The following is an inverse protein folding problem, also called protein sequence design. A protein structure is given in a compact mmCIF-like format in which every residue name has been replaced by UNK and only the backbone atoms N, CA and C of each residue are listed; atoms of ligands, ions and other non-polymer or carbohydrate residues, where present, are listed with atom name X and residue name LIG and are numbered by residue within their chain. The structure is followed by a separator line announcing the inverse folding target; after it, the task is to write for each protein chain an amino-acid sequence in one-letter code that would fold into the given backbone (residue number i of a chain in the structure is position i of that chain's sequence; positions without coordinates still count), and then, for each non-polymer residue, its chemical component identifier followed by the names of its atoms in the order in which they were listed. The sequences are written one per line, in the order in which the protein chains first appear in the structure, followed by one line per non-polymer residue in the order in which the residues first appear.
data_IF_907410189203
#
_entry.id   IF_907410189203
#
_cell.length_a   1.000
_cell.length_b   1.000
_cell.length_c   1.000
_cell.angle_alpha   90.00
_cell.angle_beta   90.00
_cell.angle_gamma   90.00
#
_symmetry.space_group_name_H-M   'P 1'
#
loop_
_entity.id
_entity.type
_entity.pdbx_description
1 polymer ?
#
# COMPACT_ATOMS: atom_id res chain seq x y z
N UNK A 1 42.18 28.79 -46.28
CA UNK A 1 42.00 28.84 -44.46
C UNK A 1 40.87 29.66 -44.24
N UNK A 2 39.61 29.12 -44.31
CA UNK A 2 38.55 29.76 -43.55
C UNK A 2 38.43 29.59 -42.39
N UNK A 3 38.68 30.81 -41.25
CA UNK A 3 38.49 31.33 -39.95
C UNK A 3 38.05 32.20 -39.62
N UNK A 4 36.82 32.53 -39.49
CA UNK A 4 36.35 34.11 -39.38
C UNK A 4 34.88 33.78 -39.11
N UNK A 5 34.59 33.42 -38.05
CA UNK A 5 33.58 32.66 -37.59
C UNK A 5 32.09 33.97 -37.63
N UNK A 6 30.46 33.51 -37.37
CA UNK A 6 29.60 34.39 -37.20
C UNK A 6 29.20 35.10 -35.93
N UNK A 7 30.23 35.65 -35.22
CA UNK A 7 30.24 36.13 -33.55
C UNK A 7 30.05 37.22 -33.46
N UNK A 8 30.29 38.47 -34.56
CA UNK A 8 30.21 39.61 -34.83
C UNK A 8 28.76 40.26 -35.04
N UNK A 9 28.01 39.43 -35.45
CA UNK A 9 26.38 39.40 -36.00
C UNK A 9 25.31 39.05 -34.73
N UNK A 10 25.79 38.24 -33.80
CA UNK A 10 24.87 37.95 -33.00
C UNK A 10 24.36 39.22 -31.54
N UNK A 11 25.64 39.71 -30.90
CA UNK A 11 25.29 40.70 -30.21
C UNK A 11 24.57 42.12 -30.39
N UNK A 12 24.50 41.95 -32.21
CA UNK A 12 23.81 43.55 -32.12
C UNK A 12 22.15 43.04 -32.92
N UNK A 13 21.92 41.50 -32.95
CA UNK A 13 20.65 41.14 -33.28
C UNK A 13 19.74 40.88 -31.72
N UNK A 14 20.84 40.79 -30.55
CA UNK A 14 20.34 40.34 -29.36
C UNK A 14 19.96 42.09 -28.83
N UNK A 15 21.01 42.67 -29.15
CA UNK A 15 20.65 44.56 -28.49
C UNK A 15 19.40 44.90 -29.34
N UNK A 16 19.20 44.64 -30.73
CA UNK A 16 17.87 45.24 -31.26
C UNK A 16 16.78 44.81 -30.85
N UNK A 17 16.91 43.21 -29.95
CA UNK A 17 15.49 42.59 -29.84
C UNK A 17 15.58 42.66 -28.29
N UNK A 18 16.47 43.11 -27.55
CA UNK A 18 16.44 43.65 -26.09
C UNK A 18 15.68 45.17 -25.85
N UNK A 19 16.31 45.76 -27.15
CA UNK A 19 15.63 47.28 -27.17
C UNK A 19 14.25 47.31 -27.63
N UNK A 20 14.03 46.32 -28.27
CA UNK A 20 12.49 46.53 -29.15
C UNK A 20 11.42 45.42 -27.83
N UNK A 21 12.02 44.45 -27.17
CA UNK A 21 11.44 44.30 -26.10
C UNK A 21 11.15 45.15 -25.18
N UNK A 22 12.20 45.79 -24.48
CA UNK A 22 12.05 47.21 -23.77
C UNK A 22 11.37 48.16 -24.00
N UNK A 23 11.16 48.47 -25.27
CA UNK A 23 10.38 49.77 -25.80
C UNK A 23 8.51 49.24 -25.95
N UNK A 24 8.75 48.02 -26.59
CA UNK A 24 8.05 47.29 -25.87
C UNK A 24 7.00 47.08 -24.55
N UNK A 25 7.87 46.53 -23.70
CA UNK A 25 7.11 46.55 -22.42
C UNK A 25 7.23 47.50 -21.71
N UNK A 26 7.70 48.61 -22.05
CA UNK A 26 8.19 50.01 -21.70
C UNK A 26 6.22 50.73 -21.88
N UNK A 27 6.31 50.19 -23.28
CA UNK A 27 5.22 51.19 -24.21
C UNK A 27 3.85 50.09 -23.47
N UNK A 28 3.63 49.13 -22.97
CA UNK A 28 2.78 48.10 -22.15
C UNK A 28 2.86 48.37 -20.54
N UNK A 29 3.88 48.53 -20.05
CA UNK A 29 3.78 49.42 -19.08
C UNK A 29 3.45 50.41 -18.79
N UNK A 30 3.44 51.39 -19.92
CA UNK A 30 3.21 52.80 -19.97
C UNK A 30 1.27 52.89 -19.81
N UNK A 31 0.92 52.17 -20.86
CA UNK A 31 -0.19 51.57 -21.27
C UNK A 31 -1.43 50.77 -19.85
N UNK A 32 -0.74 50.07 -19.33
CA UNK A 32 -0.71 48.91 -18.24
C UNK A 32 -0.80 49.11 -16.71
N UNK A 33 0.40 50.09 -16.68
CA UNK A 33 1.11 50.47 -15.16
C UNK A 33 0.13 50.63 -14.03
N UNK A 34 -1.47 50.98 -14.49
CA UNK A 34 -2.21 51.21 -13.48
C UNK A 34 -3.03 49.89 -12.93
N UNK A 35 -2.56 48.84 -14.24
CA UNK A 35 -3.60 47.69 -13.65
C UNK A 35 -2.44 46.66 -12.67
N UNK A 36 -1.21 47.11 -13.47
CA UNK A 36 -0.26 46.52 -12.08
C UNK A 36 0.08 47.20 -10.60
N UNK A 37 -0.57 48.32 -10.69
CA UNK A 37 -0.75 49.20 -9.43
C UNK A 37 -1.78 48.19 -8.69
N UNK A 38 -3.17 48.17 -9.46
CA UNK A 38 -4.41 47.82 -9.06
C UNK A 38 -4.16 46.18 -8.52
N UNK A 39 -2.81 45.33 -9.28
CA UNK A 39 -2.59 44.08 -8.95
C UNK A 39 -1.58 44.02 -7.84
N UNK A 40 -0.61 44.97 -7.79
CA UNK A 40 -0.37 44.81 -6.64
C UNK A 40 -0.71 45.36 -5.18
N UNK A 41 -1.53 46.08 -5.34
CA UNK A 41 -2.97 46.76 -4.18
C UNK A 41 -3.65 44.96 -3.70
N UNK A 42 -4.23 44.84 -4.72
CA UNK A 42 -4.63 43.51 -4.39
C UNK A 42 -4.32 42.44 -4.03
N UNK A 43 -3.15 41.76 -4.36
CA UNK A 43 -2.01 41.20 -3.71
C UNK A 43 -1.93 41.38 -2.40
N UNK A 44 -1.17 42.56 -2.03
CA UNK A 44 -1.16 43.36 -0.50
C UNK A 44 -2.30 43.20 -0.06
N UNK A 45 -3.69 43.34 -0.43
CA UNK A 45 -4.87 42.92 0.59
C UNK A 45 -5.48 41.49 0.90
N UNK A 46 -4.63 40.66 -0.21
CA UNK A 46 -4.38 39.25 -0.55
C UNK A 46 -3.41 39.18 0.82
N UNK A 47 -2.40 39.10 0.66
CA UNK A 47 -1.79 38.90 1.64
C UNK A 47 -1.49 39.24 3.35
N UNK A 48 -2.14 40.43 3.50
CA UNK A 48 -3.15 41.12 4.97
C UNK A 48 -4.00 39.89 5.00
N UNK A 49 -4.93 39.74 4.16
CA UNK A 49 -5.89 39.42 4.86
C UNK A 49 -5.84 37.63 5.02
N UNK A 50 -4.79 37.05 4.42
CA UNK A 50 -4.71 35.65 4.44
C UNK A 50 -3.76 35.99 5.73
N UNK A 51 -2.88 36.92 5.87
CA UNK A 51 -1.99 37.28 7.19
C UNK A 51 -2.85 37.39 8.58
N UNK A 52 -3.82 37.92 8.06
CA UNK A 52 -4.87 37.99 9.47
C UNK A 52 -5.89 36.66 10.03
N UNK A 53 -6.04 35.53 8.70
CA UNK A 53 -6.84 34.59 8.43
C UNK A 53 -6.08 33.40 9.10
N UNK A 54 -4.29 33.94 8.88
CA UNK A 54 -3.71 32.73 9.35
C UNK A 54 -2.86 33.22 11.13
N UNK A 55 -3.01 34.61 11.40
CA UNK A 55 -2.88 35.15 13.04
C UNK A 55 -3.92 34.20 13.39
N UNK A 56 -5.08 34.61 13.14
CA UNK A 56 -6.38 34.19 14.13
C UNK A 56 -6.25 32.99 14.12
N UNK A 57 -6.10 31.51 12.83
CA UNK A 57 -6.12 30.41 13.09
C UNK A 57 -4.88 29.87 13.93
N UNK A 58 -3.48 30.83 14.19
CA UNK A 58 -2.93 30.70 14.93
C UNK A 58 -2.89 30.64 16.34
N UNK A 59 -3.83 31.96 16.82
CA UNK A 59 -4.44 32.13 18.20
C UNK A 59 -5.37 31.12 18.24
N UNK A 60 -6.04 30.78 17.19
CA UNK A 60 -7.07 29.65 17.56
C UNK A 60 -6.67 27.91 17.60
N UNK A 61 -5.28 28.07 17.30
CA UNK A 61 -4.47 26.57 17.44
C UNK A 61 -4.12 26.87 18.74
N UNK A 62 -4.52 26.06 19.92
CA UNK A 62 -3.88 26.08 21.41
C UNK A 62 -2.79 25.77 20.85
N UNK A 63 -1.90 26.42 21.33
CA UNK A 63 -0.17 25.78 21.44
C UNK A 63 0.17 24.38 21.20
N UNK A 64 0.39 23.40 20.63
CA UNK A 64 0.41 22.48 20.20
C UNK A 64 1.45 21.92 21.79
N UNK A 65 2.40 23.23 22.38
CA UNK A 65 3.39 22.94 23.27
C UNK A 65 2.19 22.98 24.26
N UNK A 66 0.90 23.43 24.76
CA UNK A 66 0.21 24.18 25.58
C UNK A 66 -0.78 22.47 25.37
N UNK A 67 -0.89 21.43 24.42
CA UNK A 67 -2.08 20.86 24.46
C UNK A 67 -1.73 19.67 24.63
N UNK A 68 -0.44 19.76 25.10
CA UNK A 68 -0.12 18.35 26.62
C UNK A 68 0.40 18.51 27.47
N UNK A 69 -0.67 19.74 27.64
CA UNK A 69 -0.22 20.08 29.65
C UNK A 69 -2.09 20.25 29.57
N UNK A 70 -2.89 20.09 29.00
CA UNK A 70 -4.81 19.59 29.68
C UNK A 70 -4.87 18.18 29.87
N UNK A 71 -4.64 17.61 30.89
CA UNK A 71 -4.87 16.34 31.10
C UNK A 71 -6.63 15.45 30.32
N UNK A 72 -7.14 16.66 29.93
CA UNK A 72 -8.58 15.96 29.57
C UNK A 72 -7.98 15.45 28.03
N UNK A 73 -7.36 15.94 27.45
CA UNK A 73 -7.15 15.58 26.10
C UNK A 73 -6.02 14.63 26.20
N UNK A 74 -5.15 14.76 26.86
CA UNK A 74 -4.65 12.98 26.98
C UNK A 74 -5.41 11.92 27.37
N UNK A 75 -6.47 11.84 27.83
CA UNK A 75 -7.33 11.16 28.45
C UNK A 75 -8.19 11.00 27.10
N UNK A 76 -8.74 11.37 26.69
CA UNK A 76 -9.57 11.58 25.11
C UNK A 76 -8.90 10.89 24.27
N UNK A 77 -7.60 11.02 23.67
CA UNK A 77 -6.66 10.32 23.34
C UNK A 77 -6.17 9.09 23.49
N UNK A 78 -6.22 8.65 25.23
CA UNK A 78 -5.78 7.09 25.51
C UNK A 78 -7.56 6.46 25.31
N UNK A 79 -8.49 7.25 25.52
CA UNK A 79 -9.68 6.47 25.44
C UNK A 79 -10.03 6.29 23.89
N UNK A 80 -9.39 6.76 22.46
CA UNK A 80 -9.06 6.49 21.31
C UNK A 80 -8.57 6.19 21.08
N UNK A 81 -6.93 5.50 21.34
CA UNK A 81 -6.10 4.44 21.63
C UNK A 81 -6.47 3.09 22.00
N UNK A 82 -7.58 3.24 23.12
CA UNK A 82 -7.60 2.45 23.74
C UNK A 82 -9.21 1.42 23.01
N UNK A 83 -10.01 2.51 22.35
CA UNK A 83 -10.89 2.06 21.32
C UNK A 83 -10.54 1.61 19.97
N UNK A 84 -9.25 1.64 19.55
CA UNK A 84 -8.42 1.30 18.51
C UNK A 84 -8.77 0.25 18.71
N UNK A 85 -7.92 -0.26 20.17
CA UNK A 85 -7.43 -1.46 20.39
C UNK A 85 -8.24 -2.29 20.23
N UNK A 86 -9.19 -2.20 21.23
CA UNK A 86 -10.80 -3.10 20.98
C UNK A 86 -11.14 -3.29 19.98
N UNK A 87 -11.35 -2.36 18.98
CA UNK A 87 -11.69 -3.08 17.35
C UNK A 87 -10.93 -3.99 16.77
N UNK A 88 -9.52 -4.20 17.00
CA UNK A 88 -8.75 -4.60 15.97
C UNK A 88 -8.87 -6.26 16.97
N UNK A 89 -8.96 -6.15 18.16
CA UNK A 89 -9.29 -7.47 18.99
C UNK A 89 -10.54 -7.76 18.65
N UNK A 90 -11.45 -7.03 18.31
CA UNK A 90 -12.86 -7.82 17.69
C UNK A 90 -12.48 -8.44 16.33
N UNK A 91 -11.70 -7.50 15.74
CA UNK A 91 -11.36 -7.84 14.49
C UNK A 91 -10.55 -9.32 14.38
N UNK A 92 -9.97 -10.00 15.37
CA UNK A 92 -8.90 -10.86 15.51
C UNK A 92 -9.79 -12.03 15.60
N UNK A 93 -10.73 -11.57 16.78
CA UNK A 93 -11.52 -12.89 17.36
C UNK A 93 -12.52 -13.28 16.73
N UNK A 94 -13.33 -12.30 15.80
CA UNK A 94 -14.38 -12.62 14.41
C UNK A 94 -13.69 -13.80 13.32
N UNK A 95 -12.02 -13.03 13.04
CA UNK A 95 -11.38 -13.88 12.22
C UNK A 95 -10.94 -15.75 12.93
N UNK A 96 -10.80 -15.54 14.21
CA UNK A 96 -10.62 -16.70 14.63
C UNK A 96 -11.58 -17.78 14.89
N UNK A 97 -13.19 -17.28 15.24
CA UNK A 97 -14.19 -17.75 15.22
C UNK A 97 -14.54 -18.41 13.92
N UNK A 98 -14.77 -17.50 12.72
CA UNK A 98 -14.99 -18.01 11.38
C UNK A 98 -13.66 -19.03 10.94
N UNK A 99 -12.78 -18.93 11.36
CA UNK A 99 -11.56 -20.54 11.11
C UNK A 99 -11.86 -21.50 12.37
N UNK A 100 -12.33 -21.16 13.31
CA UNK A 100 -12.69 -22.43 13.71
C UNK A 100 -13.78 -23.45 13.59
N UNK A 101 -15.36 -22.36 12.92
CA UNK A 101 -16.45 -22.61 12.02
C UNK A 101 -16.05 -23.59 11.22
N UNK A 102 -15.02 -22.96 10.38
CA UNK A 102 -14.36 -23.56 9.31
C UNK A 102 -13.53 -25.02 8.97
N UNK A 103 -12.63 -25.21 10.68
CA UNK A 103 -12.13 -26.22 10.96
C UNK A 103 -13.22 -27.54 11.46
N UNK A 104 -14.15 -26.76 12.00
CA UNK A 104 -15.38 -27.82 12.53
C UNK A 104 -16.24 -28.36 11.62
N UNK A 105 -16.60 -27.75 10.20
CA UNK A 105 -17.51 -27.66 8.63
C UNK A 105 -16.31 -28.87 8.03
N UNK A 106 -15.07 -28.76 7.79
CA UNK A 106 -14.29 -30.18 7.50
C UNK A 106 -14.17 -30.95 8.04
N UNK A 107 -14.01 -31.10 9.50
CA UNK A 107 -14.15 -32.52 10.29
C UNK A 107 -15.55 -32.81 10.24
N UNK A 108 -16.56 -32.21 9.65
CA UNK A 108 -17.68 -32.88 10.20
C UNK A 108 -17.55 -33.56 8.36
N UNK A 109 -17.00 -32.99 7.50
CA UNK A 109 -17.66 -33.42 6.07
C UNK A 109 -16.76 -34.52 5.71
N UNK A 110 -15.36 -34.62 6.55
CA UNK A 110 -14.27 -35.69 6.76
C UNK A 110 -15.20 -36.86 7.38
N UNK A 111 -15.71 -36.96 8.07
CA UNK A 111 -16.88 -37.91 9.37
C UNK A 111 -17.84 -37.83 8.21
N UNK A 112 -18.74 -37.43 7.47
CA UNK A 112 -19.44 -37.49 6.55
C UNK A 112 -19.21 -38.48 5.49
N UNK A 113 -17.72 -38.13 5.01
CA UNK A 113 -17.32 -38.91 3.29
C UNK A 113 -16.55 -40.05 4.22
N UNK A 114 -16.06 -40.16 5.13
CA UNK A 114 -15.41 -41.69 5.52
C UNK A 114 -17.04 -42.13 5.98
N UNK A 115 -18.06 -42.09 6.93
CA UNK A 115 -19.62 -42.93 6.94
C UNK A 115 -19.95 -43.31 5.57
N UNK A 116 -20.31 -42.17 4.40
CA UNK A 116 -20.10 -42.48 3.04
C UNK A 116 -19.68 -43.76 2.12
N UNK A 117 -18.16 -43.66 2.72
CA UNK A 117 -17.43 -44.40 2.12
C UNK A 117 -17.46 -45.89 2.44
N UNK A 118 -17.63 -46.13 4.15
CA UNK A 118 -17.92 -47.20 4.26
C UNK A 118 -18.98 -47.93 3.69
N UNK A 119 -20.48 -47.04 3.50
CA UNK A 119 -21.87 -47.30 3.98
C UNK A 119 -21.62 -47.99 2.18
N UNK A 120 -21.19 -47.37 1.27
CA UNK A 120 -20.98 -47.63 -0.08
C UNK A 120 -20.07 -48.63 -0.56
N UNK A 121 -19.24 -49.15 0.04
CA UNK A 121 -18.61 -50.58 0.26
C UNK A 121 -19.01 -51.65 1.10
N UNK A 122 -19.95 -51.11 2.14
CA UNK A 122 -20.97 -52.53 2.89
C UNK A 122 -21.87 -52.47 1.51
N UNK A 123 -22.87 -51.50 0.46
CA UNK A 123 -23.49 -51.73 -0.08
C UNK A 123 -23.23 -52.59 -1.56
N UNK A 124 -21.81 -53.31 -1.41
CA UNK A 124 -21.43 -53.71 -2.35
C UNK A 124 -21.29 -52.76 -3.90
N UNK A 125 -21.26 -51.43 -4.02
CA UNK A 125 -21.05 -50.41 -5.16
C UNK A 125 -19.43 -50.53 -4.99
N UNK A 126 -18.62 -50.93 -4.92
CA UNK A 126 -17.80 -51.32 -5.18
C UNK A 126 -16.95 -50.59 -6.76
N UNK A 127 -16.47 -49.44 -6.32
CA UNK A 127 -15.64 -48.28 -7.24
C UNK A 127 -15.91 -48.26 -8.62
N UNK A 128 -17.29 -48.52 -9.80
CA UNK A 128 -17.13 -48.21 -10.75
C UNK A 128 -18.17 -47.23 -10.98
N UNK A 129 -19.06 -46.86 -9.69
CA UNK A 129 -20.36 -46.10 -10.15
C UNK A 129 -19.62 -44.37 -9.62
N UNK A 130 -18.47 -44.36 -9.18
CA UNK A 130 -18.37 -42.80 -8.15
C UNK A 130 -17.56 -42.26 -9.10
N UNK A 131 -16.97 -42.81 -9.90
CA UNK A 131 -16.41 -41.53 -11.25
C UNK A 131 -17.20 -41.08 -12.11
N UNK A 132 -18.89 -40.85 -12.04
CA UNK A 132 -19.07 -40.64 -12.83
C UNK A 132 -20.21 -39.42 -12.52
N UNK A 133 -20.47 -39.82 -11.04
CA UNK A 133 -20.58 -38.48 -10.16
C UNK A 133 -19.93 -37.58 -10.27
N UNK A 134 -18.95 -38.05 -9.82
CA UNK A 134 -17.83 -36.84 -9.33
C UNK A 134 -17.69 -35.94 -11.02
N UNK A 135 -17.56 -36.44 -11.83
CA UNK A 135 -17.89 -35.86 -13.14
C UNK A 135 -18.67 -35.06 -13.23
N UNK A 136 -20.20 -35.64 -12.68
CA UNK A 136 -20.98 -34.50 -13.53
C UNK A 136 -21.10 -33.52 -12.22
N UNK A 137 -20.43 -33.37 -11.44
CA UNK A 137 -20.60 -32.44 -10.19
C UNK A 137 -19.51 -31.50 -11.10
N UNK A 138 -18.15 -31.66 -11.04
CA UNK A 138 -17.77 -30.70 -12.05
C UNK A 138 -18.34 -30.48 -13.20
N UNK A 139 -18.50 -30.95 -14.33
CA UNK A 139 -19.44 -30.58 -15.31
C UNK A 139 -20.53 -29.54 -14.57
N UNK A 140 -21.12 -29.68 -14.16
CA UNK A 140 -22.31 -28.88 -13.71
C UNK A 140 -21.85 -27.00 -13.24
N UNK A 141 -20.99 -27.13 -12.66
CA UNK A 141 -20.34 -25.92 -12.40
C UNK A 141 -19.03 -25.63 -13.57
N UNK A 142 -19.11 -25.81 -14.52
CA UNK A 142 -18.31 -25.52 -15.54
C UNK A 142 -18.20 -25.45 -16.70
N UNK A 143 -19.92 -25.49 -16.96
CA UNK A 143 -20.68 -24.67 -18.17
C UNK A 143 -20.85 -23.11 -18.26
N UNK A 144 -19.88 -22.57 -17.40
CA UNK A 144 -19.79 -20.88 -17.70
C UNK A 144 -18.15 -20.71 -18.09
N UNK A 145 -17.05 -21.18 -18.44
CA UNK A 145 -15.98 -20.69 -19.02
C UNK A 145 -15.36 -21.69 -20.14
N UNK A 146 -15.68 -20.48 -21.46
CA UNK A 146 -14.87 -21.00 -22.73
C UNK A 146 -13.00 -20.65 -21.99
N UNK A 147 -12.31 -21.64 -22.13
CA UNK A 147 -10.84 -21.34 -22.52
C UNK A 147 -10.32 -22.66 -22.30
N UNK A 148 -9.19 -23.22 -23.38
CA UNK A 148 -7.58 -24.30 -23.72
C UNK A 148 -7.65 -24.11 -22.74
N UNK A 149 -6.99 -25.29 -22.57
CA UNK A 149 -5.64 -25.50 -21.26
C UNK A 149 -4.38 -25.41 -22.04
N UNK A 150 -3.47 -24.65 -21.90
CA UNK A 150 -1.65 -24.97 -22.23
C UNK A 150 -1.15 -26.52 -21.49
N UNK A 151 -0.43 -26.85 -22.03
CA UNK A 151 0.31 -27.59 -21.63
C UNK A 151 1.69 -27.17 -20.56
N UNK A 152 1.48 -27.90 -19.48
CA UNK A 152 2.36 -27.67 -18.09
C UNK A 152 3.88 -28.28 -18.40
N UNK A 153 4.70 -27.05 -17.96
CA UNK A 153 6.08 -27.60 -18.16
C UNK A 153 6.53 -28.29 -17.36
N UNK A 154 7.67 -29.56 -17.81
CA UNK A 154 8.39 -30.26 -16.64
C UNK A 154 9.12 -29.22 -15.76
N UNK A 155 8.26 -29.78 -14.63
CA UNK A 155 8.67 -29.65 -13.26
C UNK A 155 9.73 -29.81 -12.16
N UNK A 156 10.86 -29.91 -12.41
CA UNK A 156 12.04 -30.39 -11.57
C UNK A 156 11.02 -30.96 -10.30
N UNK A 157 11.78 -31.68 -9.19
CA UNK A 157 10.73 -31.75 -7.69
C UNK A 157 11.43 -30.65 -7.12
N UNK A 158 10.23 -30.28 -6.51
CA UNK A 158 10.86 -28.98 -5.64
C UNK A 158 11.93 -29.51 -4.00
N UNK A 159 12.36 -30.85 -4.08
CA UNK A 159 13.03 -31.18 -3.00
C UNK A 159 14.07 -31.65 -3.87
N UNK A 160 15.60 -31.56 -3.63
CA UNK A 160 16.55 -32.20 -3.71
C UNK A 160 16.70 -33.99 -3.20
N UNK A 161 16.53 -34.89 -3.66
CA UNK A 161 16.95 -36.02 -3.23
C UNK A 161 17.08 -36.45 -1.88
N UNK A 162 17.90 -35.68 -1.04
CA UNK A 162 18.62 -35.66 0.05
C UNK A 162 18.15 -35.64 1.18
N UNK A 163 17.05 -35.44 1.30
CA UNK A 163 16.20 -35.55 2.76
C UNK A 163 16.64 -37.30 3.19
N UNK A 164 16.48 -37.52 3.95
CA UNK A 164 16.60 -38.53 4.75
C UNK A 164 15.89 -38.62 6.29
N UNK A 165 14.66 -38.81 6.79
CA UNK A 165 14.39 -38.81 7.72
C UNK A 165 14.13 -39.83 8.89
N UNK A 166 15.87 -40.56 8.68
CA UNK A 166 16.12 -41.24 9.80
C UNK A 166 17.40 -40.49 9.79
N UNK A 167 18.39 -40.23 9.29
CA UNK A 167 19.56 -39.34 9.38
C UNK A 167 19.95 -37.82 9.88
N UNK A 168 18.67 -37.31 9.54
CA UNK A 168 18.99 -36.25 10.03
C UNK A 168 19.73 -35.52 9.36
N UNK A 169 20.09 -35.33 8.50
CA UNK A 169 21.39 -34.94 7.48
C UNK A 169 20.61 -33.78 6.67
N UNK A 170 20.09 -32.45 7.52
CA UNK A 170 19.68 -31.28 6.64
C UNK A 170 20.12 -30.28 7.58
N UNK A 171 20.92 -30.36 8.25
CA UNK A 171 21.45 -29.22 9.01
C UNK A 171 22.00 -27.61 8.06
N UNK A 172 21.69 -27.59 7.31
CA UNK A 172 22.53 -26.24 6.65
C UNK A 172 21.55 -25.16 6.05
N UNK A 173 21.48 -24.08 6.37
CA UNK A 173 20.90 -22.89 5.69
C UNK A 173 19.71 -22.21 6.86
N UNK A 174 19.23 -22.56 7.64
CA UNK A 174 18.47 -21.51 8.47
C UNK A 174 18.53 -21.38 10.08
N UNK A 175 20.04 -20.77 10.43
CA UNK A 175 20.00 -20.62 11.67
C UNK A 175 19.54 -18.99 11.36
N UNK A 176 18.13 -18.96 12.36
CA UNK A 176 17.31 -17.65 12.80
C UNK A 176 18.57 -17.35 14.15
N UNK A 177 19.01 -16.41 14.04
CA UNK A 177 19.90 -16.40 15.87
C UNK A 177 18.83 -14.73 16.10
N UNK A 178 17.85 -14.25 16.92
CA UNK A 178 17.79 -12.76 17.42
C UNK A 178 18.81 -11.69 17.71
N UNK A 179 19.41 -11.19 16.63
CA UNK A 179 20.90 -10.23 16.74
C UNK A 179 20.96 -9.91 18.74
N UNK A 180 22.28 -10.25 18.81
CA UNK A 180 22.10 -9.16 20.81
C UNK A 180 21.41 -8.55 20.32
N UNK A 181 20.55 -8.02 21.24
CA UNK A 181 20.58 -6.41 21.49
C UNK A 181 21.62 -5.82 22.64
N UNK A 182 22.41 -5.38 22.13
CA UNK A 182 23.22 -4.15 22.86
C UNK A 182 22.35 -3.49 23.90
N UNK A 183 22.72 -4.33 25.27
CA UNK A 183 22.11 -3.74 26.76
C UNK A 183 23.34 -2.23 26.65
N UNK A 184 22.77 -1.36 27.14
CA UNK A 184 23.62 -0.37 27.77
C UNK A 184 25.21 -0.57 28.48
N UNK A 185 26.05 0.29 27.73
CA UNK A 185 27.27 -0.05 28.61
C UNK A 185 27.28 1.32 29.52
N UNK A 186 26.18 0.98 30.66
CA UNK A 186 27.07 2.13 31.95
C UNK A 186 26.57 1.61 33.35
N UNK A 187 27.67 1.55 33.81
CA UNK A 187 28.34 1.68 35.50
C UNK A 187 29.29 -0.02 35.48
N UNK A 188 30.25 0.95 36.40
CA UNK A 188 30.70 1.34 37.06
C UNK A 188 31.80 1.32 37.71
#
# INVERSE_FOLDING_TARGET
MDRGGPEAARPALEQEGIQFLQRSVGSLLASYGWFLLFACVAVYLLVQRLAEKRRVRRRDRPDAAGASLEPDMVVKQQEALAAARFRMQEELNAQAEKYKEKQQQLEEEKRKQKIAMWESMQEGKSYKGNLKLNQQEVESDASASSTVPKPKPNKKPLRGGSYNPLSGEGGGTCAWRPGRRGGPSSGG
#
